data_IF_589138712390
#
_entry.id   IF_589138712390
#
_cell.length_a   1.000
_cell.length_b   1.000
_cell.length_c   1.000
_cell.angle_alpha   90.00
_cell.angle_beta   90.00
_cell.angle_gamma   90.00
#
_symmetry.space_group_name_H-M   'P 1'
#
loop_
_entity.id
_entity.type
_entity.pdbx_description
1 polymer ?
#
# COMPACT_ATOMS: atom_id res chain seq x y z
N UNK A 1 -22.80 -2.49 0.49
CA UNK A 1 -23.54 -1.27 0.68
C UNK A 1 -24.35 -1.60 -0.56
N UNK A 2 -25.90 -1.40 -1.29
CA UNK A 2 -26.44 -1.31 -2.30
C UNK A 2 -26.34 0.13 -2.98
N UNK A 3 -26.24 0.34 -4.26
CA UNK A 3 -26.24 1.38 -5.18
C UNK A 3 -27.69 2.14 -4.65
N UNK A 4 -28.96 1.88 -4.26
CA UNK A 4 -29.59 2.63 -3.46
C UNK A 4 -29.44 3.22 -2.30
N UNK A 5 -28.26 2.95 -1.65
CA UNK A 5 -28.25 3.36 -0.37
C UNK A 5 -27.30 4.43 -0.22
N UNK A 6 -26.24 4.38 -1.72
CA UNK A 6 -25.45 4.82 -1.86
C UNK A 6 -26.26 6.34 -2.34
N UNK A 7 -27.03 6.27 -2.92
CA UNK A 7 -28.01 7.52 -3.72
C UNK A 7 -28.89 7.89 -2.23
N UNK A 8 -28.99 7.18 -1.72
CA UNK A 8 -29.51 7.77 -0.18
C UNK A 8 -28.59 9.03 0.83
N UNK A 9 -27.38 8.32 1.29
CA UNK A 9 -26.23 8.81 1.40
C UNK A 9 -26.01 10.16 1.11
N UNK A 10 -26.15 10.60 -0.88
CA UNK A 10 -25.49 11.51 -1.38
C UNK A 10 -26.36 12.27 -1.30
N UNK A 11 -27.95 11.98 -0.99
CA UNK A 11 -29.55 13.07 -1.23
C UNK A 11 -29.50 13.42 -2.51
N UNK A 12 -29.29 15.01 -2.31
CA UNK A 12 -29.19 15.48 -3.67
C UNK A 12 -28.21 15.58 -4.61
N UNK A 13 -26.98 15.44 -4.04
CA UNK A 13 -26.08 15.44 -4.78
C UNK A 13 -25.74 14.20 -5.65
N UNK A 14 -26.63 13.12 -5.09
CA UNK A 14 -26.18 11.99 -5.68
C UNK A 14 -26.55 11.63 -7.26
N UNK A 15 -27.23 12.15 -7.88
CA UNK A 15 -26.93 12.75 -9.71
C UNK A 15 -26.06 13.45 -9.98
N UNK A 16 -25.44 14.13 -9.13
CA UNK A 16 -24.39 14.80 -10.07
C UNK A 16 -23.46 14.36 -9.65
N UNK A 17 -23.24 13.89 -8.59
CA UNK A 17 -21.68 12.59 -8.25
C UNK A 17 -21.54 11.57 -9.07
N UNK A 18 -22.77 11.05 -9.18
CA UNK A 18 -22.65 9.01 -9.70
C UNK A 18 -23.10 9.11 -11.13
N UNK A 19 -23.97 10.52 -12.00
CA UNK A 19 -23.75 10.46 -13.16
C UNK A 19 -22.53 11.16 -13.79
N UNK A 20 -21.88 11.90 -13.36
CA UNK A 20 -20.84 12.91 -13.60
C UNK A 20 -20.04 11.84 -14.83
N UNK A 21 -19.98 12.15 -15.58
CA UNK A 21 -18.78 12.01 -16.78
C UNK A 21 -17.68 13.09 -17.52
N UNK A 22 -16.67 12.92 -17.32
CA UNK A 22 -15.77 13.96 -17.53
C UNK A 22 -15.42 13.96 -18.88
N UNK A 23 -15.72 15.09 -19.92
CA UNK A 23 -15.57 14.88 -21.07
C UNK A 23 -14.33 15.42 -21.40
N UNK A 24 -13.23 15.58 -20.47
CA UNK A 24 -12.20 16.67 -20.51
C UNK A 24 -10.76 14.98 -21.69
N UNK A 25 -10.75 13.78 -21.42
CA UNK A 25 -10.42 12.84 -21.76
C UNK A 25 -11.10 11.52 -22.15
N UNK A 26 -11.12 11.62 -23.62
CA UNK A 26 -12.01 9.81 -23.71
C UNK A 26 -11.39 9.05 -22.87
N UNK A 27 -12.31 8.05 -22.32
CA UNK A 27 -11.87 6.56 -21.68
C UNK A 27 -11.31 5.87 -22.28
N UNK A 28 -11.64 5.71 -23.28
CA UNK A 28 -11.13 4.74 -24.20
C UNK A 28 -10.01 5.07 -24.67
N UNK A 29 -8.84 6.22 -24.36
CA UNK A 29 -7.33 6.68 -24.18
C UNK A 29 -6.81 6.02 -22.82
N UNK A 30 -7.29 5.45 -22.23
CA UNK A 30 -7.20 4.93 -20.83
C UNK A 30 -7.00 3.57 -20.95
N UNK A 31 -6.05 3.10 -20.33
CA UNK A 31 -6.02 1.51 -19.65
C UNK A 31 -7.11 1.79 -18.81
N UNK A 32 -7.96 0.60 -18.58
CA UNK A 32 -9.24 0.40 -18.23
C UNK A 32 -8.72 -0.73 -16.91
N UNK A 33 -8.73 -0.57 -15.75
CA UNK A 33 -8.88 -1.55 -14.50
C UNK A 33 -10.25 -2.41 -15.14
N UNK A 34 -9.52 -4.44 -15.15
CA UNK A 34 -10.57 -5.16 -15.46
C UNK A 34 -9.75 -6.20 -14.53
N UNK A 35 -9.96 -7.76 -15.35
CA UNK A 35 -9.57 -8.96 -14.39
C UNK A 35 -8.47 -9.66 -15.18
N UNK A 36 -8.39 -8.64 -16.52
CA UNK A 36 -7.15 -9.06 -17.10
C UNK A 36 -6.14 -8.41 -16.97
N UNK A 37 -5.98 -7.33 -15.46
CA UNK A 37 -5.09 -5.98 -15.80
C UNK A 37 -3.62 -6.64 -15.77
N UNK A 38 -3.16 -7.37 -14.84
CA UNK A 38 -1.83 -7.94 -15.22
C UNK A 38 -0.94 -8.47 -16.05
N UNK A 39 -2.25 -9.59 -16.54
CA UNK A 39 -1.53 -9.77 -18.16
C UNK A 39 -1.81 -9.23 -19.21
N UNK A 40 -2.72 -7.90 -18.96
CA UNK A 40 -2.80 -6.85 -20.49
C UNK A 40 -1.79 -6.13 -19.87
N UNK A 41 -1.55 -5.67 -18.99
CA UNK A 41 -0.62 -3.73 -18.47
C UNK A 41 0.88 -4.38 -18.04
N UNK A 42 0.79 -5.62 -17.38
CA UNK A 42 2.47 -5.60 -16.46
C UNK A 42 3.03 -6.69 -17.06
N UNK A 43 2.45 -7.70 -18.55
CA UNK A 43 2.57 -8.77 -18.47
C UNK A 43 4.22 -8.32 -20.01
N UNK A 44 3.70 -7.06 -20.99
CA UNK A 44 4.71 -6.59 -21.67
C UNK A 44 5.81 -5.92 -21.37
N UNK A 45 5.81 -5.14 -19.75
CA UNK A 45 6.94 -4.88 -19.07
C UNK A 45 8.10 -5.42 -19.17
N UNK A 46 8.60 -4.76 -18.14
CA UNK A 46 10.52 -5.39 -17.73
C UNK A 46 10.32 -6.04 -16.52
N UNK A 47 8.92 -6.27 -15.82
CA UNK A 47 8.87 -6.95 -14.79
C UNK A 47 9.18 -8.70 -14.72
N UNK A 48 10.08 -9.08 -13.97
CA UNK A 48 10.38 -10.97 -14.11
C UNK A 48 9.08 -11.88 -13.54
N UNK A 49 9.16 -12.59 -13.81
CA UNK A 49 8.14 -13.70 -13.91
C UNK A 49 7.47 -13.59 -12.34
N UNK A 50 8.78 -13.39 -11.33
CA UNK A 50 7.91 -13.47 -9.70
C UNK A 50 7.67 -12.08 -9.57
N UNK A 51 7.73 -10.97 -10.08
CA UNK A 51 7.13 -9.80 -9.34
C UNK A 51 5.78 -10.20 -10.30
N UNK A 52 5.47 -10.28 -11.35
CA UNK A 52 4.19 -10.78 -11.98
C UNK A 52 2.91 -11.50 -10.89
N UNK A 53 3.98 -12.96 -10.59
CA UNK A 53 2.84 -13.23 -9.06
C UNK A 53 2.98 -12.58 -7.79
N UNK A 54 3.87 -11.69 -7.99
CA UNK A 54 3.37 -11.26 -6.48
C UNK A 54 2.67 -10.25 -6.74
N UNK A 55 2.24 -9.40 -7.90
CA UNK A 55 0.97 -8.61 -8.51
C UNK A 55 0.24 -9.11 -8.92
N UNK A 56 -0.08 -10.70 -9.22
CA UNK A 56 -1.17 -11.14 -9.07
C UNK A 56 -1.62 -11.81 -8.23
N UNK A 57 -0.77 -11.37 -7.04
CA UNK A 57 -0.83 -12.00 -5.20
C UNK A 57 -2.52 -10.78 -4.75
N UNK A 58 -1.75 -9.86 -5.02
CA UNK A 58 -2.30 -8.32 -4.74
C UNK A 58 -3.34 -8.36 -5.63
N UNK A 59 -3.41 -8.33 -7.00
CA UNK A 59 -4.55 -8.35 -7.86
C UNK A 59 -5.64 -9.27 -7.25
N UNK A 60 -5.40 -10.68 -7.16
CA UNK A 60 -6.41 -11.18 -6.84
C UNK A 60 -6.84 -11.61 -5.09
N UNK A 61 -6.34 -10.55 -4.35
CA UNK A 61 -7.06 -11.03 -2.78
C UNK A 61 -8.28 -9.69 -2.44
N UNK A 62 -8.59 -10.05 -1.71
CA UNK A 62 -9.49 -9.08 -0.70
C UNK A 62 -11.21 -8.97 -1.50
N UNK A 63 -11.94 -8.05 -1.26
CA UNK A 63 -12.84 -7.36 -1.97
C UNK A 63 -12.88 -6.91 -3.53
N UNK A 64 -12.00 -6.42 -3.44
CA UNK A 64 -12.01 -5.94 -5.37
C UNK A 64 -10.50 -6.82 -5.96
N UNK A 65 -10.24 -8.17 -5.62
CA UNK A 65 -9.86 -9.12 -6.56
C UNK A 65 -10.41 -9.51 -7.75
N UNK A 66 -9.42 -9.05 -8.99
CA UNK A 66 -9.75 -9.15 -10.36
C UNK A 66 -10.34 -8.43 -10.79
N UNK A 67 -10.68 -6.83 -10.24
CA UNK A 67 -11.73 -6.24 -10.71
C UNK A 67 -10.17 -5.00 -11.96
N UNK A 68 -9.02 -5.22 -10.98
CA UNK A 68 -8.17 -4.15 -11.55
C UNK A 68 -7.61 -3.08 -10.46
N UNK A 69 -8.82 -3.23 -9.66
CA UNK A 69 -8.69 -2.04 -8.62
C UNK A 69 -7.63 -2.89 -7.52
N UNK A 70 -7.09 -1.39 -6.55
CA UNK A 70 -6.51 -2.26 -5.32
C UNK A 70 -7.03 -1.36 -4.15
N UNK A 71 -7.11 -2.51 -2.87
CA UNK A 71 -7.32 -1.57 -1.58
C UNK A 71 -6.84 -1.83 -0.71
N UNK A 72 -5.86 -0.96 -0.38
CA UNK A 72 -4.77 -1.35 1.07
C UNK A 72 -4.93 -0.71 1.64
N UNK A 73 -4.67 -1.22 3.27
CA UNK A 73 -4.97 -0.49 4.21
C UNK A 73 -3.48 -0.35 4.70
N UNK A 74 -2.85 0.95 4.18
CA UNK A 74 -1.59 1.33 4.89
C UNK A 74 -1.92 2.17 6.61
N UNK A 75 -0.90 1.48 7.30
CA UNK A 75 -0.45 1.93 8.74
C UNK A 75 0.76 2.04 9.26
N UNK A 76 1.11 2.76 8.77
CA UNK A 76 2.31 3.22 9.02
C UNK A 76 2.93 4.64 10.15
N UNK A 77 1.34 5.18 10.36
CA UNK A 77 1.59 6.55 11.34
C UNK A 77 2.05 5.99 12.61
N UNK A 78 2.39 4.89 13.17
CA UNK A 78 2.64 4.64 14.75
C UNK A 78 3.90 5.37 14.59
N UNK A 79 5.45 5.50 13.25
CA UNK A 79 6.80 5.78 13.20
C UNK A 79 6.46 7.11 12.81
N UNK A 80 5.31 7.74 11.75
CA UNK A 80 5.11 8.72 11.48
C UNK A 80 4.63 9.55 11.85
N UNK A 81 4.56 9.29 12.97
CA UNK A 81 3.41 10.63 14.12
C UNK A 81 3.45 10.35 15.55
N UNK A 82 4.68 9.25 15.77
CA UNK A 82 4.15 8.16 16.86
C UNK A 82 3.12 7.93 17.36
N UNK A 83 3.36 6.40 18.15
CA UNK A 83 2.15 5.53 18.55
C UNK A 83 1.18 6.25 19.18
N UNK A 84 1.47 7.13 20.26
CA UNK A 84 1.12 7.69 21.17
C UNK A 84 -0.35 8.57 20.33
N UNK A 85 0.62 9.54 19.44
CA UNK A 85 -0.25 10.33 18.99
C UNK A 85 -1.92 9.30 17.65
N UNK A 86 -1.42 8.67 17.49
CA UNK A 86 -2.13 7.66 16.74
C UNK A 86 -3.24 6.58 17.01
N UNK A 87 -2.70 5.89 18.14
CA UNK A 87 -3.35 4.85 18.50
C UNK A 87 -4.06 5.17 20.01
N UNK A 88 -3.64 6.36 20.57
CA UNK A 88 -4.31 6.74 22.13
C UNK A 88 -6.14 6.69 21.69
N UNK A 89 -6.24 7.15 20.40
CA UNK A 89 -8.03 7.42 20.16
C UNK A 89 -8.88 6.12 20.07
N UNK A 90 -7.94 4.92 19.43
CA UNK A 90 -8.64 3.55 19.87
C UNK A 90 -7.08 2.82 20.05
N UNK A 91 -6.99 2.29 21.29
CA UNK A 91 -5.55 1.85 22.18
C UNK A 91 -5.68 0.08 21.74
N UNK A 92 -6.92 -0.22 20.69
CA UNK A 92 -6.71 -1.48 20.56
C UNK A 92 -5.49 -1.63 19.61
N UNK A 93 -5.35 -0.56 18.33
CA UNK A 93 -4.45 -0.66 17.74
C UNK A 93 -2.54 -0.72 17.90
N UNK A 94 -2.38 0.07 19.45
CA UNK A 94 -1.15 -0.50 19.97
C UNK A 94 -0.53 -1.59 19.88
N UNK A 95 -1.89 -3.10 19.31
CA UNK A 95 -1.52 -4.24 19.33
C UNK A 95 -1.39 -4.24 17.55
N UNK A 96 -0.33 -4.57 17.12
CA UNK A 96 0.37 -4.59 15.58
C UNK A 96 -1.23 -5.85 14.98
N UNK A 97 -1.28 -6.66 15.83
CA UNK A 97 -2.13 -8.17 15.27
C UNK A 97 -3.64 -6.94 15.03
N UNK A 98 -3.87 -6.05 15.23
CA UNK A 98 -5.43 -5.75 15.13
C UNK A 98 -5.64 -4.65 13.84
N UNK A 99 -4.32 -4.28 13.57
CA UNK A 99 -4.07 -3.91 11.95
C UNK A 99 -4.28 -4.33 11.05
N UNK A 100 -3.88 -6.17 11.29
CA UNK A 100 -4.06 -6.92 10.02
C UNK A 100 -5.32 -7.51 9.82
N UNK A 101 -6.02 -7.93 11.15
CA UNK A 101 -7.35 -8.29 11.15
C UNK A 101 -8.09 -7.32 10.85
N UNK A 102 -8.08 -5.65 11.13
CA UNK A 102 -8.62 -4.58 10.21
C UNK A 102 -8.63 -5.02 8.86
N UNK A 103 -7.44 -4.95 8.07
CA UNK A 103 -7.35 -4.95 6.62
C UNK A 103 -8.32 -6.28 6.30
N UNK A 104 -7.84 -7.41 6.56
CA UNK A 104 -9.11 -8.93 6.68
C UNK A 104 -10.46 -8.63 6.65
N UNK A 105 -10.77 -8.17 7.84
CA UNK A 105 -12.29 -7.91 7.91
C UNK A 105 -13.22 -6.75 6.86
N UNK A 106 -11.34 -6.27 6.76
CA UNK A 106 -12.23 -4.73 5.14
C UNK A 106 -12.14 -5.04 4.13
N UNK A 107 -12.01 -6.53 4.09
CA UNK A 107 -11.70 -7.05 2.45
C UNK A 107 -10.67 -6.54 1.91
N UNK A 108 -9.58 -5.62 2.30
CA UNK A 108 -8.81 -5.47 1.96
C UNK A 108 -7.46 -6.21 0.83
N UNK A 109 -6.73 -5.56 -0.20
CA UNK A 109 -6.31 -6.88 -1.15
C UNK A 109 -4.74 -6.59 -0.24
N UNK A 110 -4.49 -5.88 0.18
CA UNK A 110 -3.18 -5.91 1.23
C UNK A 110 -3.23 -4.74 2.38
N UNK A 111 -2.24 -5.07 2.95
CA UNK A 111 -1.79 -4.57 4.39
C UNK A 111 -0.54 -4.01 4.13
N UNK A 112 -0.13 -2.38 4.34
CA UNK A 112 0.97 -2.02 4.11
C UNK A 112 1.74 -1.19 5.61
N UNK A 113 2.64 -1.64 6.06
CA UNK A 113 2.90 -1.39 7.41
C UNK A 113 4.48 -0.90 7.79
N UNK A 114 4.84 -1.03 9.06
CA UNK A 114 6.43 -0.70 9.45
C UNK A 114 7.07 -2.08 9.21
N UNK A 115 8.51 -2.58 9.28
CA UNK A 115 9.41 -3.73 9.73
C UNK A 115 8.33 -4.43 10.78
N UNK A 116 8.47 -3.42 12.09
CA UNK A 116 8.09 -3.91 13.25
C UNK A 116 6.55 -4.65 13.67
N UNK A 117 5.64 -3.78 12.87
CA UNK A 117 4.38 -4.19 12.81
C UNK A 117 4.49 -5.56 11.59
N UNK A 118 4.66 -5.59 11.11
CA UNK A 118 4.53 -7.10 10.19
C UNK A 118 5.43 -8.04 10.55
N UNK A 119 6.72 -7.84 11.14
CA UNK A 119 7.34 -8.86 11.60
C UNK A 119 7.25 -9.85 12.65
N UNK A 120 6.21 -9.20 13.76
CA UNK A 120 5.78 -9.83 14.90
C UNK A 120 4.83 -10.69 14.59
N UNK A 121 4.11 -10.56 13.54
CA UNK A 121 2.87 -10.96 12.87
C UNK A 121 2.98 -12.19 11.36
N UNK A 122 4.25 -11.71 10.91
CA UNK A 122 4.34 -12.46 9.57
C UNK A 122 4.11 -14.09 9.45
N UNK A 123 4.12 -14.68 9.79
CA UNK A 123 4.41 -16.34 10.22
C UNK A 123 2.98 -16.71 10.32
N UNK A 124 2.25 -15.60 11.21
CA UNK A 124 0.78 -15.97 11.31
C UNK A 124 -0.30 -15.58 10.26
N UNK A 125 0.17 -14.22 9.09
CA UNK A 125 -0.36 -13.38 8.22
C UNK A 125 -0.29 -13.90 6.99
N UNK A 126 1.42 -13.69 6.77
CA UNK A 126 1.84 -13.68 5.40
C UNK A 126 1.27 -14.55 4.81
N UNK A 127 0.73 -15.39 4.80
CA UNK A 127 0.60 -16.60 3.74
C UNK A 127 -1.23 -16.52 3.65
N UNK A 128 -1.71 -15.13 4.26
CA UNK A 128 -3.71 -15.10 4.73
C UNK A 128 -4.00 -13.61 3.73
N UNK A 129 -3.09 -12.22 4.12
CA UNK A 129 -3.10 -11.50 2.87
C UNK A 129 -1.81 -10.99 3.11
N UNK A 130 -1.72 -10.22 1.19
CA UNK A 130 -0.29 -9.59 0.99
C UNK A 130 -0.05 -8.51 2.02
N UNK A 131 1.27 -8.89 2.58
CA UNK A 131 1.94 -7.86 2.82
C UNK A 131 2.81 -7.05 1.85
N UNK A 132 2.88 -5.85 2.68
CA UNK A 132 3.37 -4.50 1.85
C UNK A 132 4.28 -3.54 2.57
N UNK A 133 5.97 -3.99 2.69
CA UNK A 133 6.85 -3.26 3.56
C UNK A 133 6.56 -1.71 3.54
N UNK A 134 6.53 -0.97 3.82
CA UNK A 134 6.82 0.92 4.10
C UNK A 134 8.31 0.34 4.51
N UNK A 135 9.81 0.54 3.80
CA UNK A 135 10.37 0.44 4.17
C UNK A 135 11.55 1.57 4.85
N UNK A 136 11.22 2.65 4.96
CA UNK A 136 11.91 3.88 5.23
C UNK A 136 10.67 4.97 5.93
N UNK A 137 11.41 5.91 7.24
CA UNK A 137 10.04 6.53 7.45
C UNK A 137 10.95 7.71 7.55
N UNK A 138 10.00 8.54 8.29
CA UNK A 138 9.96 10.02 8.67
C UNK A 138 11.16 9.23 10.16
N UNK A 139 12.35 10.00 10.55
CA UNK A 139 13.18 9.92 12.12
C UNK A 139 12.33 11.20 13.01
N UNK A 140 11.97 10.49 13.45
CA UNK A 140 11.19 11.42 14.86
C UNK A 140 11.44 11.56 16.40
N UNK A 141 12.58 10.41 16.49
CA UNK A 141 13.74 9.81 18.08
C UNK A 141 14.41 11.11 18.39
N UNK A 142 14.72 12.10 16.87
CA UNK A 142 15.78 13.10 17.19
C UNK A 142 15.21 14.71 17.72
N UNK A 143 16.39 15.44 18.43
CA UNK A 143 15.51 17.38 19.04
C UNK A 143 16.77 18.10 18.68
N UNK A 144 16.92 18.83 17.54
CA UNK A 144 15.57 19.30 16.79
C UNK A 144 15.03 18.11 16.08
N UNK A 145 14.01 18.25 16.00
CA UNK A 145 13.56 16.82 14.53
C UNK A 145 13.93 17.29 13.63
N UNK A 146 14.00 16.90 12.70
CA UNK A 146 14.57 16.51 11.43
C UNK A 146 13.51 15.92 10.29
N UNK A 147 13.29 16.31 9.12
CA UNK A 147 12.15 15.88 8.50
C UNK A 147 12.72 14.99 7.38
N UNK A 148 13.46 13.82 7.39
CA UNK A 148 14.35 13.43 6.36
C UNK A 148 13.73 11.61 6.35
N UNK A 149 13.37 10.86 5.45
CA UNK A 149 12.97 9.72 5.08
C UNK A 149 13.85 8.76 5.08
N UNK A 150 14.26 8.16 6.04
CA UNK A 150 15.66 7.22 6.83
C UNK A 150 15.54 5.66 6.22
N UNK A 151 16.26 4.62 5.64
CA UNK A 151 15.96 3.30 5.54
C UNK A 151 15.76 2.57 7.18
N UNK A 152 14.43 2.01 7.29
CA UNK A 152 14.29 1.45 8.32
C UNK A 152 14.73 -0.34 8.76
N UNK A 153 14.20 -1.02 7.56
CA UNK A 153 14.40 -1.91 6.85
C UNK A 153 14.90 -2.27 5.45
N UNK A 154 15.74 -3.46 5.70
CA UNK A 154 15.95 -3.86 3.90
C UNK A 154 15.40 -4.68 3.29
N UNK A 155 15.43 -4.90 1.92
CA UNK A 155 14.48 -5.27 1.25
C UNK A 155 14.38 -6.76 1.43
N UNK A 156 15.49 -7.65 1.35
CA UNK A 156 15.80 -8.81 1.91
C UNK A 156 14.78 -9.13 3.35
N UNK A 157 15.08 -8.55 3.94
CA UNK A 157 13.80 -8.56 5.46
C UNK A 157 12.78 -8.50 4.96
N UNK A 158 12.13 -7.75 4.11
CA UNK A 158 10.74 -8.12 3.49
C UNK A 158 10.69 -9.22 3.08
N UNK A 159 11.54 -9.47 1.66
CA UNK A 159 10.99 -10.60 1.40
C UNK A 159 10.89 -12.37 2.24
N UNK A 160 12.41 -12.35 3.32
CA UNK A 160 12.37 -13.11 4.59
C UNK A 160 10.80 -13.52 5.37
N UNK A 161 10.28 -12.34 5.47
CA UNK A 161 9.05 -11.84 5.97
C UNK A 161 7.70 -12.63 5.05
N UNK A 162 7.91 -12.63 4.07
CA UNK A 162 7.31 -13.49 2.77
C UNK A 162 6.55 -12.07 2.15
N UNK A 163 6.62 -10.42 2.34
CA UNK A 163 6.34 -9.69 1.60
C UNK A 163 6.17 -9.91 0.83
N UNK A 164 4.99 -9.41 -0.68
CA UNK A 164 4.83 -9.20 -1.81
C UNK A 164 5.36 -8.37 -2.43
N UNK A 165 5.45 -6.89 -1.64
CA UNK A 165 5.69 -5.79 -2.48
C UNK A 165 6.54 -4.93 -0.94
N UNK A 166 6.99 -3.44 -1.24
CA UNK A 166 7.58 -2.70 -0.67
C UNK A 166 7.21 -1.50 -0.81
N UNK A 167 6.92 -0.62 -0.81
CA UNK A 167 6.74 1.04 -0.24
C UNK A 167 7.97 1.65 0.29
N UNK A 168 8.06 3.39 -0.15
CA UNK A 168 8.69 4.29 0.51
C UNK A 168 7.93 5.82 0.04
N UNK A 169 8.37 6.40 0.87
CA UNK A 169 8.26 7.79 0.81
C UNK A 169 9.67 8.69 0.29
N UNK A 170 8.87 9.82 -0.66
CA UNK A 170 10.24 10.39 -0.94
C UNK A 170 9.51 11.67 -0.78
N UNK A 171 10.49 12.96 -0.12
CA UNK A 171 10.30 13.96 -0.10
C UNK A 171 10.28 15.13 -1.04
N UNK A 172 9.60 15.28 -2.35
CA UNK A 172 10.34 15.72 -3.60
C UNK A 172 10.51 17.38 -3.54
N UNK A 173 11.71 18.17 -4.05
CA UNK A 173 11.86 19.31 -3.40
C UNK A 173 12.55 19.54 -2.23
N UNK A 174 12.80 18.95 -1.40
CA UNK A 174 13.25 18.26 -0.19
C UNK A 174 14.98 18.90 -0.23
N UNK A 175 15.66 19.29 0.67
CA UNK A 175 17.10 19.29 0.31
C UNK A 175 17.70 17.68 0.36
N UNK A 176 17.34 16.70 0.94
CA UNK A 176 17.73 15.21 0.37
C UNK A 176 17.33 14.64 -0.68
N UNK A 177 15.91 14.90 -1.02
CA UNK A 177 15.07 14.27 -1.88
C UNK A 177 15.84 13.56 -2.84
N UNK A 178 17.27 14.17 -3.78
CA UNK A 178 18.07 13.37 -4.41
C UNK A 178 18.80 12.41 -4.08
N UNK A 179 19.03 12.48 -2.68
CA UNK A 179 19.53 10.86 -1.99
C UNK A 179 18.36 10.37 -1.82
N UNK A 180 17.25 10.82 -1.57
CA UNK A 180 15.99 9.45 -0.97
C UNK A 180 15.70 9.22 -2.52
N UNK A 181 15.51 9.72 -3.93
CA UNK A 181 15.55 8.80 -5.19
C UNK A 181 16.30 7.77 -5.25
N UNK A 182 17.74 8.17 -5.61
CA UNK A 182 18.66 7.10 -5.31
C UNK A 182 18.83 6.21 -4.92
N UNK A 183 18.53 6.45 -3.52
CA UNK A 183 18.43 5.12 -2.77
C UNK A 183 17.08 4.19 -2.95
N UNK A 184 15.57 5.37 -2.86
CA UNK A 184 14.71 4.21 -3.20
C UNK A 184 14.86 3.33 -4.86
N UNK A 185 14.97 4.28 -5.55
CA UNK A 185 15.34 3.62 -6.83
C UNK A 185 16.43 1.67 -6.63
N UNK A 186 17.40 2.13 -6.09
CA UNK A 186 18.19 0.85 -6.08
C UNK A 186 17.44 0.12 -4.87
N UNK A 187 16.43 0.20 -4.12
CA UNK A 187 15.64 -0.61 -3.32
C UNK A 187 14.37 -1.22 -4.19
N UNK A 188 14.06 -0.30 -5.02
CA UNK A 188 13.10 -0.89 -6.00
C UNK A 188 13.56 -2.27 -6.79
N UNK A 189 15.26 -1.82 -7.36
CA UNK A 189 15.98 -2.35 -8.33
C UNK A 189 16.13 -4.26 -7.46
N UNK A 190 16.29 -3.84 -6.13
CA UNK A 190 16.63 -4.83 -5.08
C UNK A 190 14.96 -5.75 -5.13
N UNK A 191 14.04 -5.21 -5.10
CA UNK A 191 12.93 -5.58 -4.80
C UNK A 191 12.21 -6.59 -6.01
N UNK A 192 12.60 -6.19 -7.45
CA UNK A 192 12.20 -6.76 -8.36
C UNK A 192 13.06 -7.68 -8.50
N UNK A 193 14.52 -8.07 -8.09
CA UNK A 193 15.35 -9.16 -8.22
C UNK A 193 14.54 -10.08 -7.41
N UNK A 194 14.07 -9.96 -6.10
CA UNK A 194 13.42 -11.11 -5.14
C UNK A 194 12.23 -11.52 -6.09
N UNK A 195 11.37 -10.68 -6.51
CA UNK A 195 10.32 -10.90 -7.01
C UNK A 195 8.80 -9.86 -6.40
#
# INVERSE_FOLDING_TARGET
MSYSKIQELLGKDAKNLLDHKSKTMPKDKLHIPGPDWVDRIFSESDRSVRTLRSLQALYSHGRLKDTGYLSILPVDQGIEHSAGASFAPNPIYFDPENIVKLAIEAGCNAVASTSGVLSIVARKYAHKIPFILKFNHNELLSYPSTYDQIKFASIKQAHEMGCVAVGATIYFGSKESNRQIIEVAKAFEHAHELG
#
